data_IF_014644932539
#
_entry.id   IF_014644932539
#
_cell.length_a   1.000
_cell.length_b   1.000
_cell.length_c   1.000
_cell.angle_alpha   90.00
_cell.angle_beta   90.00
_cell.angle_gamma   90.00
#
_symmetry.space_group_name_H-M   'P 1'
#
loop_
_entity.id
_entity.type
_entity.pdbx_description
1 polymer ?
#
# COMPACT_ATOMS: atom_id res chain seq x y z
N UNK A 1 -57.42 9.70 17.58
CA UNK A 1 -56.46 9.51 16.22
C UNK A 1 -55.52 11.03 16.77
N UNK A 2 -55.49 11.39 17.23
CA UNK A 2 -54.21 12.77 17.56
C UNK A 2 -53.25 12.10 18.50
N UNK A 3 -53.41 11.21 18.85
CA UNK A 3 -51.86 10.99 19.73
C UNK A 3 -51.48 9.61 18.91
N UNK A 4 -51.95 9.19 17.93
CA UNK A 4 -51.03 8.14 16.93
C UNK A 4 -50.29 8.42 16.07
N UNK A 5 -50.62 9.96 15.95
CA UNK A 5 -49.61 10.92 14.82
C UNK A 5 -48.60 11.30 15.27
N UNK A 6 -48.84 11.44 16.45
CA UNK A 6 -47.66 12.06 17.48
C UNK A 6 -46.22 10.92 17.33
N UNK A 7 -46.99 9.79 17.86
CA UNK A 7 -45.89 8.83 18.17
C UNK A 7 -44.80 8.55 16.81
N UNK A 8 -45.88 8.46 15.39
CA UNK A 8 -45.46 8.08 13.99
C UNK A 8 -44.13 8.68 13.83
N UNK A 9 -44.20 10.82 13.75
CA UNK A 9 -43.63 11.73 13.74
C UNK A 9 -42.11 11.44 14.70
N UNK A 10 -42.24 11.34 15.71
CA UNK A 10 -41.34 11.02 16.93
C UNK A 10 -40.69 9.56 16.32
N UNK A 11 -40.93 9.04 15.75
CA UNK A 11 -40.26 7.91 15.54
C UNK A 11 -39.52 7.66 14.59
N UNK A 12 -40.19 8.96 13.36
CA UNK A 12 -39.17 9.14 12.14
C UNK A 12 -38.27 10.13 12.65
N UNK A 13 -38.29 10.93 13.49
CA UNK A 13 -37.40 11.87 13.70
C UNK A 13 -35.79 11.33 14.26
N UNK A 14 -36.48 10.44 15.57
CA UNK A 14 -34.97 9.31 16.26
C UNK A 14 -34.45 8.45 15.14
N UNK A 15 -34.82 8.02 13.97
CA UNK A 15 -34.25 6.98 12.92
C UNK A 15 -33.76 7.99 12.11
N UNK A 16 -33.95 9.01 11.77
CA UNK A 16 -32.85 10.12 11.30
C UNK A 16 -31.78 10.35 12.75
N UNK A 17 -32.29 10.45 13.30
CA UNK A 17 -30.80 10.74 14.51
C UNK A 17 -30.57 9.65 15.28
N UNK A 18 -30.46 8.53 14.82
CA UNK A 18 -29.56 7.06 14.89
C UNK A 18 -28.00 7.47 14.79
N UNK A 19 -27.14 7.46 15.51
CA UNK A 19 -25.80 7.55 14.88
C UNK A 19 -25.77 6.49 14.01
N UNK A 20 -25.53 6.98 12.71
CA UNK A 20 -25.26 5.26 11.49
C UNK A 20 -24.15 4.60 12.87
N UNK A 21 -24.50 3.56 13.28
CA UNK A 21 -23.35 2.50 13.37
C UNK A 21 -22.49 2.92 12.59
N UNK A 22 -21.31 2.85 13.03
CA UNK A 22 -19.98 3.11 12.59
C UNK A 22 -19.74 1.51 12.29
N UNK A 23 -20.00 1.18 11.08
CA UNK A 23 -20.07 -0.25 10.94
C UNK A 23 -18.41 -0.36 10.53
N UNK A 24 -17.78 -1.11 11.04
CA UNK A 24 -16.62 -1.01 10.58
C UNK A 24 -16.71 -1.17 9.14
N UNK A 25 -15.96 -1.14 8.19
CA UNK A 25 -15.83 -1.24 6.97
C UNK A 25 -15.81 -2.23 6.63
N UNK A 26 -15.44 -2.98 4.98
CA UNK A 26 -14.86 -4.53 4.69
C UNK A 26 -13.68 -4.87 4.89
N UNK A 27 -12.62 -3.37 4.35
CA UNK A 27 -11.65 -3.16 4.64
C UNK A 27 -11.03 -2.24 3.38
N UNK A 28 -9.79 -2.39 2.79
CA UNK A 28 -9.08 -2.10 2.25
C UNK A 28 -8.76 -3.33 0.39
N UNK A 29 -9.21 -2.71 -0.50
CA UNK A 29 -9.12 -3.57 -1.66
C UNK A 29 -8.22 -2.95 -2.65
N UNK A 30 -7.33 -3.79 -3.17
CA UNK A 30 -6.15 -3.57 -4.12
C UNK A 30 -6.63 -3.51 -5.13
N UNK A 31 -6.92 -2.70 -6.40
CA UNK A 31 -7.21 -2.55 -7.56
C UNK A 31 -6.00 -2.29 -8.44
N UNK A 32 -5.53 -3.60 -8.54
CA UNK A 32 -4.60 -3.53 -8.87
C UNK A 32 -4.19 -3.38 -10.72
N UNK A 33 -3.17 -2.86 -10.74
CA UNK A 33 -3.37 -1.97 -12.65
C UNK A 33 -4.42 -1.51 -13.38
N UNK A 34 -5.61 -0.97 -12.01
CA UNK A 34 -6.82 -0.12 -12.59
C UNK A 34 -6.48 0.70 -13.12
N UNK A 35 -6.97 1.46 -14.10
CA UNK A 35 -6.64 2.97 -14.74
C UNK A 35 -8.21 3.63 -13.61
N UNK A 36 -7.50 4.86 -13.21
CA UNK A 36 -7.83 6.10 -12.54
C UNK A 36 -10.05 6.73 -13.00
N UNK A 37 -9.54 6.24 -14.12
CA UNK A 37 -11.29 6.13 -14.51
C UNK A 37 -12.20 5.08 -13.76
N UNK A 38 -11.74 3.75 -14.11
CA UNK A 38 -12.70 2.86 -13.87
C UNK A 38 -12.48 2.35 -12.41
N UNK A 39 -11.56 3.47 -11.68
CA UNK A 39 -11.65 2.94 -9.94
C UNK A 39 -12.78 3.67 -9.47
N UNK A 40 -12.65 4.89 -10.19
CA UNK A 40 -13.67 5.66 -9.41
C UNK A 40 -15.17 5.57 -9.97
N UNK A 41 -15.45 4.74 -11.28
CA UNK A 41 -16.71 4.63 -11.16
C UNK A 41 -16.81 3.00 -10.40
N UNK A 42 -15.37 2.32 -10.29
CA UNK A 42 -16.06 0.89 -8.73
C UNK A 42 -15.58 1.72 -7.30
N UNK A 43 -15.60 2.75 -7.19
CA UNK A 43 -15.88 3.18 -6.25
C UNK A 43 -17.57 3.91 -5.80
N UNK A 44 -18.28 4.28 -7.15
CA UNK A 44 -19.19 4.72 -7.02
C UNK A 44 -20.12 3.81 -7.27
N UNK A 45 -20.38 2.75 -7.95
CA UNK A 45 -21.11 1.51 -8.44
C UNK A 45 -20.99 0.53 -7.58
N UNK A 46 -19.98 0.40 -6.88
CA UNK A 46 -19.69 -1.08 -5.84
C UNK A 46 -19.39 -0.74 -4.50
N UNK A 47 -17.81 -0.06 -5.01
CA UNK A 47 -17.24 -0.34 -3.10
C UNK A 47 -18.14 0.66 -2.27
N UNK A 48 -18.53 2.17 -2.62
CA UNK A 48 -19.17 2.73 -1.36
C UNK A 48 -20.37 1.97 -1.24
N UNK A 49 -21.29 1.72 -2.78
CA UNK A 49 -22.64 1.03 -1.62
C UNK A 49 -22.18 -0.34 -1.56
N UNK A 50 -21.22 -1.09 -0.69
CA UNK A 50 -20.75 -2.11 -0.11
C UNK A 50 -19.95 -1.81 0.94
N UNK A 51 -19.44 -0.90 1.34
CA UNK A 51 -19.13 -0.42 2.87
C UNK A 51 -17.49 -0.55 2.71
N UNK A 52 -16.66 -0.47 1.23
CA UNK A 52 -15.61 -0.21 1.71
C UNK A 52 -14.60 0.54 2.28
N UNK A 53 -13.68 0.35 2.80
CA UNK A 53 -13.16 1.79 3.65
C UNK A 53 -12.16 2.57 2.65
N UNK A 54 -11.37 1.87 1.69
CA UNK A 54 -10.38 2.40 0.64
C UNK A 54 -9.98 1.50 -0.23
N UNK A 55 -9.44 2.46 -1.19
CA UNK A 55 -8.74 1.24 -2.43
C UNK A 55 -7.03 1.63 -2.38
N UNK A 56 -6.03 0.72 -2.18
CA UNK A 56 -5.00 1.14 -2.60
C UNK A 56 -5.11 0.87 -3.96
N UNK A 57 -4.19 2.10 -4.86
CA UNK A 57 -3.95 2.03 -6.49
C UNK A 57 -2.76 1.48 -6.43
N UNK A 58 -2.07 0.88 -7.58
CA UNK A 58 -0.66 0.88 -8.11
C UNK A 58 -0.20 2.51 -7.88
N UNK A 59 1.34 2.30 -8.06
CA UNK A 59 1.98 3.12 -7.98
C UNK A 59 1.64 4.49 -9.66
N UNK A 60 1.65 5.45 -9.21
CA UNK A 60 0.81 6.65 -9.58
C UNK A 60 1.80 7.37 -10.69
N UNK A 61 3.28 7.33 -9.78
CA UNK A 61 4.57 7.80 -10.12
C UNK A 61 4.77 7.91 -11.48
N UNK A 62 5.69 8.69 -12.32
CA UNK A 62 6.40 8.42 -13.84
C UNK A 62 7.21 7.00 -13.50
N UNK A 63 7.34 5.71 -14.21
CA UNK A 63 7.99 4.73 -13.89
C UNK A 63 8.65 4.69 -15.39
N UNK A 64 9.38 3.31 -15.53
CA UNK A 64 10.00 3.15 -16.65
C UNK A 64 9.24 2.36 -17.42
N UNK A 65 9.26 2.98 -19.09
CA UNK A 65 8.22 1.99 -20.02
C UNK A 65 9.22 1.07 -20.52
N UNK A 66 9.26 -0.52 -20.17
CA UNK A 66 9.86 -1.50 -20.59
C UNK A 66 9.32 -2.90 -21.34
N UNK A 67 9.86 -3.04 -22.33
CA UNK A 67 9.43 -3.82 -23.36
C UNK A 67 8.49 -4.88 -22.97
N UNK A 68 7.05 -5.20 -23.27
CA UNK A 68 6.33 -5.72 -22.70
C UNK A 68 5.46 -5.51 -21.62
N UNK A 69 5.61 -4.45 -21.43
CA UNK A 69 4.85 -3.71 -20.42
C UNK A 69 4.71 -4.37 -19.40
N UNK A 70 5.43 -4.84 -18.43
CA UNK A 70 5.46 -5.80 -17.29
C UNK A 70 5.12 -4.86 -15.98
N UNK A 71 4.19 -5.45 -15.35
CA UNK A 71 3.38 -5.07 -14.03
C UNK A 71 4.67 -4.31 -13.47
N UNK A 72 5.66 -5.10 -12.95
CA UNK A 72 7.24 -4.68 -12.54
C UNK A 72 7.29 -3.21 -12.78
N UNK A 73 7.01 -3.01 -14.01
CA UNK A 73 7.69 -1.67 -14.31
C UNK A 73 7.35 0.04 -13.65
N UNK A 74 6.45 -0.83 -12.63
CA UNK A 74 5.63 0.47 -12.00
C UNK A 74 6.66 0.71 -10.85
N UNK A 75 7.13 -0.22 -10.57
CA UNK A 75 8.57 -0.21 -9.31
C UNK A 75 9.69 0.00 -9.53
N UNK A 76 9.48 0.81 -10.81
CA UNK A 76 10.97 1.11 -11.37
C UNK A 76 10.30 2.96 -11.76
N UNK A 77 11.17 4.23 -10.43
CA UNK A 77 10.35 4.89 -10.81
C UNK A 77 11.66 5.84 -11.45
N UNK A 78 10.59 6.48 -12.48
CA UNK A 78 11.57 8.22 -13.43
C UNK A 78 11.89 9.18 -12.45
N UNK A 79 10.86 9.75 -12.57
CA UNK A 79 10.40 11.01 -11.46
C UNK A 79 9.13 10.73 -10.63
N UNK A 80 8.83 11.80 -10.02
CA UNK A 80 7.55 11.93 -9.10
C UNK A 80 6.61 12.58 -10.04
N UNK A 81 6.48 13.12 -11.05
CA UNK A 81 5.37 13.11 -12.15
C UNK A 81 4.43 11.96 -11.98
N UNK A 82 2.96 12.67 -11.37
CA UNK A 82 1.79 11.94 -11.03
C UNK A 82 1.38 11.56 -13.12
N UNK A 83 2.20 10.54 -13.75
CA UNK A 83 1.66 9.96 -14.60
C UNK A 83 1.94 8.21 -14.93
N UNK A 84 1.27 7.44 -15.29
CA UNK A 84 1.26 6.33 -15.06
C UNK A 84 0.59 5.75 -15.95
N UNK A 85 0.67 4.28 -16.14
CA UNK A 85 -0.58 3.64 -17.24
C UNK A 85 -2.09 3.72 -16.64
N UNK A 86 -2.35 4.16 -15.23
CA UNK A 86 -3.54 4.13 -14.89
C UNK A 86 -3.99 5.43 -15.72
N UNK A 87 -3.00 6.51 -16.18
CA UNK A 87 -3.79 8.15 -15.93
C UNK A 87 -2.38 9.01 -15.40
N UNK A 88 -2.95 10.21 -15.82
CA UNK A 88 -2.07 11.80 -15.35
C UNK A 88 -2.81 11.93 -14.29
N UNK A 89 -2.85 13.37 -13.77
CA UNK A 89 -2.69 14.01 -12.08
C UNK A 89 -3.88 14.59 -12.37
N UNK A 90 -4.70 14.75 -13.52
CA UNK A 90 -5.71 15.12 -13.45
C UNK A 90 -7.03 14.13 -13.20
N UNK A 91 -6.70 13.12 -14.03
CA UNK A 91 -7.47 11.61 -13.70
C UNK A 91 -7.66 10.88 -12.01
N UNK A 92 -6.15 11.15 -11.44
CA UNK A 92 -5.79 10.84 -10.43
C UNK A 92 -6.53 11.48 -9.21
N UNK A 93 -6.80 12.81 -9.54
CA UNK A 93 -7.37 13.82 -8.53
C UNK A 93 -8.93 13.73 -8.90
N UNK A 94 -9.44 13.76 -10.12
CA UNK A 94 -10.50 12.47 -10.24
C UNK A 94 -11.24 11.51 -9.67
N UNK A 95 -10.56 10.54 -9.54
CA UNK A 95 -10.47 9.72 -8.82
C UNK A 95 -10.71 9.81 -7.46
N UNK A 96 -9.89 10.12 -6.87
CA UNK A 96 -10.00 10.42 -5.40
C UNK A 96 -11.19 11.48 -5.00
N UNK A 97 -11.51 12.70 -5.95
CA UNK A 97 -12.68 13.56 -5.27
C UNK A 97 -14.25 12.59 -5.22
N UNK A 98 -14.30 11.35 -6.69
CA UNK A 98 -15.66 10.89 -6.81
C UNK A 98 -15.40 9.63 -5.91
N UNK A 99 -14.33 8.98 -5.34
CA UNK A 99 -13.88 7.94 -4.09
C UNK A 99 -14.42 8.53 -3.06
N UNK A 100 -13.84 9.87 -2.64
CA UNK A 100 -14.26 10.23 -1.22
C UNK A 100 -15.66 10.67 -1.35
N UNK A 101 -16.64 11.55 -2.64
CA UNK A 101 -17.92 11.31 -2.70
C UNK A 101 -18.54 10.32 -2.38
N UNK A 102 -17.88 9.14 -2.56
CA UNK A 102 -18.59 7.82 -2.07
C UNK A 102 -18.32 7.28 -1.04
N UNK A 103 -17.34 8.04 -0.66
CA UNK A 103 -17.11 7.49 1.00
C UNK A 103 -15.77 6.45 0.99
N UNK A 104 -15.10 6.21 -0.20
CA UNK A 104 -14.09 5.46 -0.08
C UNK A 104 -12.92 5.93 -0.21
N UNK A 105 -11.67 5.79 0.55
CA UNK A 105 -10.61 6.41 0.69
C UNK A 105 -9.37 5.94 -0.26
N UNK A 106 -8.71 6.95 -1.14
CA UNK A 106 -7.56 6.23 -1.74
C UNK A 106 -6.17 6.26 -0.92
N UNK A 107 -5.57 4.80 -1.15
CA UNK A 107 -4.19 5.07 -0.62
C UNK A 107 -3.34 4.50 -1.46
N UNK A 108 -2.14 5.36 -1.72
CA UNK A 108 -1.02 5.33 -3.16
C UNK A 108 -0.28 4.35 -2.83
N UNK A 109 0.37 3.33 -3.74
CA UNK A 109 1.37 2.55 -3.59
C UNK A 109 2.62 3.78 -4.03
N UNK A 110 3.55 3.53 -2.98
CA UNK A 110 4.23 4.81 -2.97
C UNK A 110 5.91 3.96 -2.82
N UNK A 111 6.49 4.18 -3.78
CA UNK A 111 7.72 3.23 -4.41
C UNK A 111 9.28 4.95 -3.83
N UNK A 112 9.55 5.26 -2.80
CA UNK A 112 10.93 5.89 -2.47
C UNK A 112 11.77 5.46 -1.78
N UNK A 113 12.26 4.14 -1.73
CA UNK A 113 13.27 3.39 -1.69
C UNK A 113 14.24 3.48 -2.34
N UNK A 114 13.96 3.59 -3.99
CA UNK A 114 14.98 2.95 -4.80
C UNK A 114 14.15 4.24 -6.08
N UNK A 115 15.21 4.31 -7.06
CA UNK A 115 14.77 4.89 -8.61
C UNK A 115 14.84 3.68 -9.37
N UNK A 116 14.26 3.45 -10.51
CA UNK A 116 14.85 2.62 -11.75
C UNK A 116 16.14 1.74 -11.44
N UNK A 117 16.26 0.71 -12.12
CA UNK A 117 17.55 -0.49 -12.08
C UNK A 117 17.87 0.41 -13.40
N UNK A 118 19.27 -0.34 -13.78
CA UNK A 118 19.96 0.30 -14.90
C UNK A 118 18.92 -0.19 -16.38
N UNK A 119 18.63 0.88 -17.00
CA UNK A 119 17.76 0.65 -18.13
C UNK A 119 18.60 0.82 -19.63
N UNK A 120 18.24 -0.16 -20.90
CA UNK A 120 18.55 0.00 -22.01
C UNK A 120 18.31 1.43 -22.42
N UNK A 121 19.59 1.82 -23.03
CA UNK A 121 19.98 3.61 -23.36
C UNK A 121 18.80 4.04 -24.49
N UNK A 122 18.12 4.96 -24.28
CA UNK A 122 16.87 5.52 -24.70
C UNK A 122 15.61 5.16 -24.28
N UNK A 123 15.72 4.27 -23.09
CA UNK A 123 14.51 4.31 -22.06
C UNK A 123 13.54 5.53 -21.53
N UNK A 124 12.40 5.51 -21.77
CA UNK A 124 11.66 6.91 -21.43
C UNK A 124 10.59 6.64 -20.29
N UNK A 125 10.63 7.09 -19.53
CA UNK A 125 9.43 7.23 -18.64
C UNK A 125 7.86 7.09 -19.31
N UNK A 126 6.75 7.22 -18.37
CA UNK A 126 5.76 6.85 -18.58
C UNK A 126 5.22 8.38 -19.12
N UNK A 127 5.87 9.56 -18.70
CA UNK A 127 5.51 10.78 -18.39
C UNK A 127 6.34 11.53 -19.26
N UNK A 128 7.49 10.85 -20.39
CA UNK A 128 8.16 11.52 -21.17
C UNK A 128 9.70 11.40 -20.77
N UNK A 129 9.91 11.73 -19.17
CA UNK A 129 11.18 11.72 -18.73
C UNK A 129 12.59 10.99 -19.29
N UNK A 130 13.59 11.71 -19.40
CA UNK A 130 14.81 10.90 -19.74
C UNK A 130 15.60 10.67 -18.73
N UNK A 131 16.22 9.80 -18.50
CA UNK A 131 16.94 9.58 -17.17
C UNK A 131 18.19 8.63 -18.02
N UNK A 132 19.57 9.41 -17.50
CA UNK A 132 20.67 7.66 -17.60
C UNK A 132 21.08 7.26 -16.12
N UNK A 133 20.12 5.88 -16.47
CA UNK A 133 20.40 5.14 -15.01
C UNK A 133 21.27 4.81 -14.77
N UNK A 134 22.42 4.32 -16.22
CA UNK A 134 23.93 3.40 -15.71
C UNK A 134 24.53 4.76 -14.56
N UNK A 135 24.58 5.97 -14.93
CA UNK A 135 24.98 7.03 -14.02
C UNK A 135 23.92 7.28 -12.95
N UNK A 136 22.80 6.85 -12.29
CA UNK A 136 22.54 7.16 -11.71
C UNK A 136 21.68 8.55 -11.79
N UNK A 137 21.64 9.10 -13.03
CA UNK A 137 21.18 10.25 -12.81
C UNK A 137 19.72 10.42 -13.52
N UNK A 138 18.94 11.08 -12.50
CA UNK A 138 17.26 11.20 -12.75
C UNK A 138 17.01 12.88 -12.91
N UNK A 139 17.11 13.37 -14.18
CA UNK A 139 16.87 14.84 -14.07
C UNK A 139 15.56 15.22 -13.64
N UNK A 140 14.35 14.84 -13.87
CA UNK A 140 12.94 15.09 -13.94
C UNK A 140 13.05 15.23 -12.06
N UNK A 141 13.90 14.32 -11.15
CA UNK A 141 13.49 14.98 -9.83
C UNK A 141 14.76 15.90 -9.17
N UNK A 142 16.01 15.97 -10.36
CA UNK A 142 17.02 16.25 -10.25
C UNK A 142 18.05 15.88 -9.00
N UNK A 143 17.76 14.30 -9.19
CA UNK A 143 18.69 13.28 -8.33
C UNK A 143 19.87 13.12 -9.41
N UNK A 144 21.25 12.86 -8.97
CA UNK A 144 22.45 12.17 -9.47
C UNK A 144 23.08 11.04 -8.61
N UNK A 145 24.03 10.69 -8.79
CA UNK A 145 25.07 9.46 -8.24
C UNK A 145 25.13 10.02 -6.43
N UNK A 146 24.64 11.22 -6.41
CA UNK A 146 25.15 11.60 -4.84
C UNK A 146 24.19 11.41 -3.96
N UNK A 147 22.98 11.04 -4.20
CA UNK A 147 21.94 11.44 -3.73
C UNK A 147 21.43 9.59 -3.13
N UNK A 148 22.78 8.85 -3.89
CA UNK A 148 22.28 7.42 -3.87
C UNK A 148 23.23 6.49 -2.94
N UNK A 149 23.05 5.64 -1.91
CA UNK A 149 23.80 4.90 -1.76
C UNK A 149 24.81 4.39 -2.44
N UNK A 150 26.53 3.88 -1.75
CA UNK A 150 27.19 3.02 -2.76
C UNK A 150 26.92 1.98 -3.02
N UNK A 151 26.73 1.71 -4.43
CA UNK A 151 26.51 0.23 -5.35
C UNK A 151 27.21 -0.87 -4.52
N UNK A 152 26.04 -1.39 -3.87
CA UNK A 152 26.31 -2.96 -3.23
C UNK A 152 25.03 -3.59 -3.56
N UNK A 153 24.92 -5.09 -3.52
CA UNK A 153 23.61 -5.79 -3.45
C UNK A 153 23.56 -6.24 -2.03
N UNK A 154 22.18 -6.51 -1.77
CA UNK A 154 21.35 -7.30 -0.61
C UNK A 154 21.81 -8.50 -0.71
N UNK A 155 22.71 -8.95 0.47
CA UNK A 155 22.92 -10.81 -0.04
C UNK A 155 22.70 -11.04 1.03
N UNK A 156 22.90 -10.51 2.67
CA UNK A 156 22.86 -10.76 3.83
C UNK A 156 21.58 -10.13 4.32
N UNK A 157 20.49 -11.12 4.82
CA UNK A 157 19.07 -10.66 5.56
C UNK A 157 19.48 -10.38 7.08
N UNK A 158 21.00 -10.95 7.86
CA UNK A 158 20.96 -11.21 8.80
C UNK A 158 22.15 -9.75 9.13
N UNK A 159 22.16 -8.78 7.93
CA UNK A 159 22.93 -7.65 8.37
C UNK A 159 21.57 -6.86 7.96
N UNK A 160 21.40 -5.46 8.83
CA UNK A 160 20.35 -4.33 8.74
C UNK A 160 21.07 -3.28 7.24
N UNK A 161 22.74 -3.19 7.67
CA UNK A 161 23.21 -2.30 6.94
C UNK A 161 23.30 -2.45 5.76
N UNK A 162 23.88 -4.23 5.27
CA UNK A 162 23.42 -4.50 3.71
C UNK A 162 21.61 -4.36 3.49
N UNK A 163 21.04 -4.48 4.06
CA UNK A 163 19.14 -4.90 3.80
C UNK A 163 19.02 -3.29 3.56
N UNK A 164 19.21 -2.47 3.85
CA UNK A 164 18.96 -0.97 3.60
C UNK A 164 20.02 0.36 3.19
N UNK A 165 21.32 -0.25 2.63
CA UNK A 165 21.53 0.61 2.22
C UNK A 165 22.40 -0.45 0.73
N UNK A 166 22.16 -1.30 0.12
CA UNK A 166 22.19 -1.96 -0.66
C UNK A 166 21.26 -2.06 -1.59
N UNK A 167 21.41 -2.34 -3.47
CA UNK A 167 20.42 -2.37 -3.87
C UNK A 167 19.84 -3.59 -4.13
N UNK A 168 18.59 -3.21 -3.83
CA UNK A 168 17.32 -4.28 -3.95
C UNK A 168 17.48 -4.96 -5.61
N UNK A 169 17.73 -6.01 -5.84
CA UNK A 169 18.07 -6.96 -7.23
C UNK A 169 18.48 -5.94 -8.47
N UNK A 170 19.25 -4.61 -7.77
CA UNK A 170 19.85 -3.79 -8.69
C UNK A 170 19.06 -2.43 -8.64
N UNK A 171 17.93 -3.01 -8.26
CA UNK A 171 17.01 -0.96 -8.25
C UNK A 171 17.99 0.35 -7.61
N UNK A 172 18.36 1.09 -8.06
CA UNK A 172 19.37 2.00 -7.21
C UNK A 172 18.62 2.79 -6.03
N UNK A 173 19.46 2.52 -5.18
CA UNK A 173 19.00 2.98 -3.79
C UNK A 173 19.13 4.14 -2.97
N UNK A 174 18.14 4.73 -3.06
CA UNK A 174 18.27 6.37 -2.34
C UNK A 174 18.77 6.75 -0.38
N UNK A 175 19.48 7.39 -0.49
CA UNK A 175 20.01 7.49 0.67
C UNK A 175 18.67 8.31 1.09
N UNK A 176 18.18 8.16 1.76
CA UNK A 176 17.27 8.93 2.77
C UNK A 176 17.60 9.23 4.23
N UNK A 177 19.00 9.53 4.50
CA UNK A 177 19.56 10.07 5.18
C UNK A 177 19.94 11.21 5.11
N UNK A 178 19.46 11.71 3.59
CA UNK A 178 20.07 12.88 3.10
C UNK A 178 18.69 14.23 2.92
N UNK A 179 18.73 15.32 3.72
CA UNK A 179 17.92 16.18 3.43
C UNK A 179 17.55 16.41 2.69
N UNK A 180 18.29 16.90 1.28
CA UNK A 180 17.66 16.93 0.20
C UNK A 180 16.70 15.75 -0.62
N UNK A 181 17.31 14.28 -0.22
CA UNK A 181 16.48 13.07 -0.74
C UNK A 181 14.28 13.32 -0.22
N UNK A 182 14.82 13.25 1.19
CA UNK A 182 14.24 13.16 2.56
C UNK A 182 13.12 14.42 1.73
N UNK A 183 13.86 15.94 1.65
CA UNK A 183 12.92 16.72 1.16
C UNK A 183 11.89 16.79 -0.01
N UNK A 184 12.58 16.06 -1.09
CA UNK A 184 11.66 15.60 -2.28
C UNK A 184 11.04 14.23 -2.43
N UNK A 185 11.19 13.55 -1.47
CA UNK A 185 9.84 12.26 -0.87
C UNK A 185 8.85 12.97 -0.40
N UNK A 186 9.39 14.33 0.22
CA UNK A 186 7.98 14.71 1.50
C UNK A 186 7.43 15.83 0.46
N UNK A 187 7.71 16.54 -0.14
CA UNK A 187 7.04 17.41 -1.49
C UNK A 187 6.41 16.63 -2.78
N UNK A 188 6.82 14.66 -2.30
CA UNK A 188 6.29 14.39 -3.77
C UNK A 188 4.45 13.63 -2.59
N UNK A 189 5.32 13.21 -1.60
CA UNK A 189 3.99 12.73 -1.06
C UNK A 189 2.92 13.29 -0.40
N UNK A 190 3.30 14.95 -0.22
CA UNK A 190 2.38 15.76 0.59
C UNK A 190 1.58 16.58 -0.84
N UNK A 191 2.29 16.64 -2.69
CA UNK A 191 1.40 16.80 -3.37
C UNK A 191 0.59 15.98 -3.92
N UNK A 192 0.66 14.33 -3.45
CA UNK A 192 -0.74 13.19 -3.40
C UNK A 192 -1.33 14.04 -2.44
N UNK A 193 -1.12 14.09 -1.61
CA UNK A 193 -2.54 14.74 -0.32
C UNK A 193 -3.29 15.68 -0.93
N UNK A 194 -2.02 16.67 -1.35
CA UNK A 194 -3.09 18.29 -2.18
C UNK A 194 -3.79 17.15 -3.02
N UNK A 195 -3.73 16.03 -4.00
CA UNK A 195 -4.30 15.77 -4.82
C UNK A 195 -5.73 14.95 -4.65
N UNK A 196 -5.64 14.32 -3.14
CA UNK A 196 -6.79 13.79 -2.58
C UNK A 196 -6.43 12.14 -2.14
N UNK A 197 -4.94 12.03 -1.92
CA UNK A 197 -5.22 10.73 -1.27
C UNK A 197 -5.07 10.67 0.13
N UNK A 198 -5.41 10.17 0.84
CA UNK A 198 -5.72 9.59 1.97
C UNK A 198 -5.17 8.60 2.83
N UNK A 199 -3.84 8.47 2.48
CA UNK A 199 -3.12 7.32 3.14
C UNK A 199 -1.90 6.92 2.01
N UNK A 200 -1.03 6.17 2.45
CA UNK A 200 0.10 5.34 1.49
C UNK A 200 0.42 4.02 2.43
N UNK A 201 0.82 2.91 1.20
CA UNK A 201 1.21 1.55 1.14
C UNK A 201 2.47 2.08 0.53
N UNK A 202 3.57 2.22 1.79
CA UNK A 202 5.00 2.07 1.48
C UNK A 202 5.81 1.15 0.85
N UNK A 203 6.13 0.94 -0.27
CA UNK A 203 6.69 -0.06 -1.28
C UNK A 203 7.67 -0.50 -0.09
N UNK A 204 8.53 -1.53 -0.33
CA UNK A 204 9.82 -2.06 0.08
C UNK A 204 10.68 -1.24 1.71
N UNK A 205 9.72 -0.83 2.35
CA UNK A 205 10.11 -0.28 3.90
C UNK A 205 11.09 -0.74 4.70
N UNK A 206 11.25 -2.73 4.73
CA UNK A 206 11.86 -2.84 4.70
C UNK A 206 13.37 -2.34 4.99
N UNK A 207 13.63 -1.79 3.85
CA UNK A 207 14.86 -1.59 2.63
C UNK A 207 15.36 -0.35 3.35
N UNK A 208 13.92 0.41 3.74
CA UNK A 208 14.85 2.09 4.37
C UNK A 208 14.87 1.94 6.15
N UNK A 209 15.63 3.01 6.63
CA UNK A 209 15.75 3.10 7.83
C UNK A 209 14.81 3.56 8.26
N UNK A 210 14.04 2.82 9.52
CA UNK A 210 12.92 3.56 10.42
C UNK A 210 13.08 5.21 10.80
N UNK A 211 14.47 5.43 11.23
CA UNK A 211 14.93 6.50 11.45
C UNK A 211 14.16 7.76 10.20
N UNK A 212 14.79 7.10 9.34
CA UNK A 212 14.29 8.39 8.06
C UNK A 212 13.08 8.48 7.59
N UNK A 213 12.27 7.26 7.85
CA UNK A 213 11.09 6.76 7.31
C UNK A 213 10.15 7.92 9.02
N UNK A 214 11.01 8.04 10.28
CA UNK A 214 9.92 8.85 11.08
C UNK A 214 10.11 10.25 10.61
N UNK A 215 11.25 10.81 10.35
CA UNK A 215 11.68 11.74 9.73
C UNK A 215 10.41 12.39 8.39
N UNK A 216 10.36 11.71 7.78
CA UNK A 216 9.61 11.82 6.14
C UNK A 216 8.17 12.00 6.63
N UNK A 217 7.47 11.25 8.00
CA UNK A 217 5.90 10.83 8.01
C UNK A 217 5.78 12.16 8.59
N UNK A 218 6.95 12.12 9.76
CA UNK A 218 6.43 13.59 10.22
C UNK A 218 6.29 15.27 9.86
N UNK A 219 6.85 15.15 8.96
CA UNK A 219 6.75 16.26 7.86
C UNK A 219 4.92 15.81 6.98
N UNK A 220 4.61 15.09 6.54
CA UNK A 220 3.07 14.95 6.05
C UNK A 220 2.40 15.88 6.38
N UNK A 221 1.66 16.73 5.34
CA UNK A 221 0.40 16.90 5.86
C UNK A 221 -0.51 16.08 6.45
N UNK A 222 -1.64 17.28 6.75
CA UNK A 222 -2.93 16.41 7.07
C UNK A 222 -3.54 16.30 5.50
N UNK A 223 -4.45 15.32 5.73
CA UNK A 223 -5.28 14.83 4.23
C UNK A 223 -6.50 15.92 4.14
N UNK A 224 -7.04 15.74 2.94
CA UNK A 224 -8.57 16.35 3.13
C UNK A 224 -9.57 16.28 3.72
N UNK A 225 -9.32 14.95 4.68
CA UNK A 225 -10.67 14.20 5.77
C UNK A 225 -9.84 15.18 6.45
N UNK A 226 -8.78 16.22 6.96
CA UNK A 226 -8.61 15.89 8.36
C UNK A 226 -7.41 15.62 9.36
N UNK A 227 -7.24 14.26 8.86
CA UNK A 227 -6.43 13.45 9.65
C UNK A 227 -5.16 12.97 9.30
N UNK A 228 -4.23 13.00 9.80
CA UNK A 228 -3.12 12.10 9.60
C UNK A 228 -3.36 11.39 8.37
N UNK A 229 -2.33 10.65 7.32
CA UNK A 229 -2.65 10.07 6.58
C UNK A 229 -2.49 8.79 6.96
N UNK A 230 -3.24 7.45 6.69
CA UNK A 230 -2.73 6.15 7.14
C UNK A 230 -1.78 5.55 6.57
N UNK A 231 -0.52 4.93 7.10
CA UNK A 231 0.36 4.67 6.49
C UNK A 231 0.34 3.40 6.98
N UNK A 232 0.71 2.45 5.68
CA UNK A 232 1.02 0.89 6.03
C UNK A 232 2.28 0.48 5.23
N UNK A 233 3.05 -0.42 5.84
CA UNK A 233 4.32 -0.47 5.92
C UNK A 233 4.71 -1.89 4.94
N UNK A 234 5.10 -2.01 3.71
CA UNK A 234 5.77 -2.90 3.72
C UNK A 234 6.91 -4.01 4.18
N UNK A 235 6.85 -4.73 4.98
CA UNK A 235 7.85 -5.30 5.69
C UNK A 235 7.59 -6.78 5.95
N UNK A 236 7.78 -7.63 4.69
CA UNK A 236 8.28 -9.25 4.82
C UNK A 236 9.23 -9.45 6.11
N UNK A 237 8.53 -9.78 6.90
CA UNK A 237 8.86 -10.73 8.17
C UNK A 237 8.33 -12.25 8.48
N UNK A 238 8.88 -13.21 8.31
CA UNK A 238 8.70 -14.56 8.66
C UNK A 238 9.70 -14.84 10.16
N UNK A 239 10.42 -14.37 10.64
CA UNK A 239 11.19 -14.45 11.99
C UNK A 239 12.75 -14.26 10.69
N UNK A 240 13.53 -14.15 11.88
CA UNK A 240 14.63 -14.98 11.92
C UNK A 240 15.89 -13.99 11.44
N UNK A 241 15.77 -12.99 10.45
CA UNK A 241 16.11 -11.36 9.95
C UNK A 241 16.54 -10.34 10.52
N UNK A 242 17.32 -9.99 10.30
CA UNK A 242 17.97 -8.60 11.41
C UNK A 242 17.14 -7.02 11.10
N UNK A 243 16.38 -7.05 9.91
CA UNK A 243 15.19 -5.99 9.61
C UNK A 243 14.41 -6.69 10.07
N UNK A 244 13.17 -6.22 10.93
CA UNK A 244 12.07 -6.72 12.02
C UNK A 244 11.06 -5.77 12.24
N UNK A 245 9.71 -6.45 11.94
CA UNK A 245 8.11 -5.39 11.78
C UNK A 245 8.76 -4.53 13.37
N UNK A 246 8.48 -5.15 13.72
CA UNK A 246 9.13 -3.86 15.45
C UNK A 246 9.51 -2.66 15.09
N UNK A 247 10.61 -2.24 14.15
CA UNK A 247 11.09 -1.27 14.15
C UNK A 247 10.10 -0.38 13.46
N UNK A 248 9.24 -0.45 12.68
CA UNK A 248 8.31 0.05 11.97
C UNK A 248 6.68 0.35 12.51
N UNK A 249 6.55 -0.36 13.87
CA UNK A 249 5.32 -0.38 13.64
C UNK A 249 4.49 1.07 15.03
N UNK A 250 5.66 1.68 14.86
CA UNK A 250 5.56 3.04 15.61
C UNK A 250 5.10 4.48 14.68
N UNK A 251 5.72 3.80 13.68
CA UNK A 251 5.58 4.93 12.61
C UNK A 251 4.12 4.62 11.55
N UNK A 252 3.19 3.42 12.03
CA UNK A 252 1.91 3.02 11.28
C UNK A 252 1.78 1.71 11.14
N UNK A 253 0.94 1.05 10.50
CA UNK A 253 0.71 -0.09 10.16
C UNK A 253 1.76 -0.92 9.36
N UNK A 254 1.90 -2.59 9.58
CA UNK A 254 2.86 -3.06 9.11
C UNK A 254 2.34 -4.10 8.07
N UNK A 255 2.73 -4.55 7.14
CA UNK A 255 1.92 -5.42 6.73
C UNK A 255 2.43 -6.98 7.11
N UNK A 256 1.28 -7.74 7.28
CA UNK A 256 1.77 -9.12 7.94
C UNK A 256 1.47 -10.35 7.04
N UNK A 257 2.93 -10.79 6.12
CA UNK A 257 2.37 -11.59 5.57
C UNK A 257 2.55 -13.26 6.47
N UNK A 258 2.77 -13.24 7.31
CA UNK A 258 2.48 -14.42 7.85
C UNK A 258 1.25 -14.72 8.19
N UNK A 259 0.28 -14.10 7.29
CA UNK A 259 -1.62 -14.19 8.08
C UNK A 259 -1.65 -15.13 6.63
N UNK A 260 -0.71 -14.67 5.52
CA UNK A 260 -1.72 -15.72 4.25
C UNK A 260 -1.20 -16.26 4.57
N UNK A 261 -0.08 -16.88 4.75
CA UNK A 261 1.05 -18.18 5.03
C UNK A 261 0.13 -19.29 5.64
N UNK A 262 -0.22 -18.53 6.56
CA UNK A 262 -0.99 -19.71 7.95
C UNK A 262 -2.01 -20.03 7.93
N UNK A 263 -2.96 -19.21 7.27
CA UNK A 263 -4.16 -19.04 6.59
C UNK A 263 -4.09 -20.37 5.41
N UNK A 264 -3.28 -19.89 4.29
CA UNK A 264 -3.32 -20.93 3.69
C UNK A 264 -2.80 -22.31 3.81
N UNK A 265 -1.79 -22.79 4.50
CA UNK A 265 -1.83 -23.81 4.83
C UNK A 265 -2.77 -24.38 5.61
N UNK A 266 -3.56 -24.00 6.74
CA UNK A 266 -4.56 -24.16 7.33
C UNK A 266 -6.35 -24.81 6.11
N UNK A 267 -6.18 -23.83 5.30
CA UNK A 267 -7.80 -24.25 4.44
C UNK A 267 -7.13 -24.73 3.19
N UNK A 268 -5.67 -25.53 3.39
CA UNK A 268 -5.29 -26.50 2.69
C UNK A 268 -5.35 -28.10 2.73
N UNK A 269 -5.69 -27.63 4.84
CA UNK A 269 -5.24 -28.77 5.27
C UNK A 269 -4.17 -29.35 5.56
N UNK A 270 -3.38 -28.90 5.41
CA UNK A 270 -1.80 -28.71 6.26
C UNK A 270 -2.05 -28.45 7.83
N UNK A 271 -2.67 -27.79 8.03
CA UNK A 271 -2.99 -27.21 9.46
C UNK A 271 -4.38 -27.47 9.68
N UNK A 272 -5.27 -28.72 10.91
CA UNK A 272 -6.16 -28.11 11.50
C UNK A 272 -6.82 -27.03 12.12
N UNK A 273 -8.30 -26.62 11.37
CA UNK A 273 -8.78 -25.89 11.11
C UNK A 273 -9.21 -25.12 13.02
N UNK A 274 -9.13 -26.20 13.90
CA UNK A 274 -9.21 -26.57 15.40
C UNK A 274 -8.47 -25.31 15.58
N UNK A 275 -7.29 -25.20 15.07
CA UNK A 275 -6.18 -24.34 15.80
C UNK A 275 -6.39 -22.94 16.18
N UNK A 276 -7.35 -22.35 14.79
CA UNK A 276 -8.05 -21.44 14.65
C UNK A 276 -7.95 -20.20 15.94
N UNK A 277 -8.92 -20.93 16.53
CA UNK A 277 -9.44 -20.74 17.98
C UNK A 277 -8.71 -19.19 18.95
N UNK A 278 -7.14 -19.17 18.48
CA UNK A 278 -6.83 -18.51 19.10
C UNK A 278 -5.94 -17.70 18.03
N UNK A 279 -6.12 -17.95 16.54
CA UNK A 279 -5.89 -16.84 15.60
C UNK A 279 -5.20 -15.73 15.79
N UNK A 280 -4.28 -14.87 15.10
CA UNK A 280 -3.87 -13.79 15.72
C UNK A 280 -2.43 -13.68 16.17
N UNK A 281 -2.06 -12.68 17.09
CA UNK A 281 -0.97 -13.06 18.39
C UNK A 281 -0.79 -14.21 19.16
N UNK A 282 -1.87 -15.04 19.53
CA UNK A 282 -1.43 -16.43 19.94
C UNK A 282 -0.39 -17.28 19.19
N UNK A 283 -0.51 -17.20 17.66
CA UNK A 283 0.35 -17.47 16.79
C UNK A 283 1.50 -16.86 16.02
N UNK A 284 1.90 -16.33 17.01
CA UNK A 284 3.02 -15.01 16.59
C UNK A 284 2.85 -14.14 15.43
N UNK A 285 1.61 -13.55 15.41
CA UNK A 285 1.45 -12.36 14.14
C UNK A 285 1.63 -11.09 14.96
N UNK A 286 1.67 -10.07 14.14
CA UNK A 286 1.78 -8.89 14.83
C UNK A 286 0.67 -8.38 15.60
N UNK A 287 0.70 -7.41 16.92
CA UNK A 287 -0.49 -6.65 17.27
C UNK A 287 -1.39 -6.94 16.27
N UNK A 288 -2.64 -6.84 16.19
CA UNK A 288 -3.73 -6.42 15.64
C UNK A 288 -3.82 -4.66 15.30
N UNK A 289 -3.64 -4.17 16.21
CA UNK A 289 -3.90 -2.45 15.99
C UNK A 289 -2.54 -2.32 14.66
N UNK A 290 -1.54 -2.78 14.57
CA UNK A 290 -0.76 -2.52 13.78
C UNK A 290 -0.46 -3.30 12.57
N UNK A 291 -1.27 -4.32 12.48
CA UNK A 291 -1.48 -5.04 11.21
C UNK A 291 -2.48 -4.75 10.35
N UNK A 292 -2.06 -4.86 8.98
CA UNK A 292 -2.77 -4.72 7.86
C UNK A 292 -2.60 -6.34 7.34
N UNK A 293 -3.64 -7.13 6.79
CA UNK A 293 -3.66 -8.66 7.10
C UNK A 293 -4.21 -8.72 5.26
N UNK A 294 -3.46 -10.02 4.64
CA UNK A 294 -4.35 -10.03 3.54
C UNK A 294 -4.14 -11.75 3.12
N UNK A 295 -4.59 -12.29 2.43
CA UNK A 295 -4.32 -13.80 2.23
C UNK A 295 -3.26 -14.04 1.22
N UNK A 296 -3.37 -13.13 -0.48
CA UNK A 296 -2.41 -12.93 -0.99
C UNK A 296 -2.04 -11.41 -1.76
N UNK A 297 -0.59 -10.98 -1.74
CA UNK A 297 -0.83 -10.04 -2.53
C UNK A 297 -0.27 -9.83 -3.84
N UNK A 298 -0.37 -8.47 -4.84
CA UNK A 298 0.91 -8.88 -6.15
C UNK A 298 1.76 -9.40 -6.47
N UNK A 299 2.52 -9.59 -5.25
CA UNK A 299 3.78 -10.36 -5.46
C UNK A 299 3.15 -11.93 -5.34
N UNK A 300 3.19 -12.36 -4.18
CA UNK A 300 2.81 -13.59 -3.69
C UNK A 300 1.97 -14.64 -4.08
N UNK A 301 1.17 -13.78 -4.99
CA UNK A 301 0.38 -14.28 -6.50
C UNK A 301 0.55 -15.13 -7.10
N UNK A 302 1.97 -14.49 -7.68
CA UNK A 302 3.32 -14.79 -8.06
C UNK A 302 4.42 -15.84 -7.89
N UNK A 303 4.41 -15.82 -6.67
CA UNK A 303 5.60 -16.47 -5.90
C UNK A 303 5.27 -18.33 -5.32
N UNK A 304 5.11 -19.07 -6.77
CA UNK A 304 4.59 -19.89 -6.58
C UNK A 304 3.25 -20.34 -5.62
N UNK A 305 3.04 -21.91 -4.93
CA UNK A 305 1.98 -22.05 -4.26
C UNK A 305 2.25 -21.49 -2.70
N UNK A 306 3.24 -20.59 -2.37
CA UNK A 306 3.02 -20.08 -1.06
C UNK A 306 2.25 -19.70 -0.10
N UNK A 307 0.91 -18.77 -1.19
CA UNK A 307 -0.66 -18.42 -0.79
C UNK A 307 -1.79 -19.20 -1.30
N UNK A 308 -2.52 -19.51 -0.87
CA UNK A 308 -4.02 -19.80 -1.73
C UNK A 308 -4.01 -17.66 -2.50
N UNK A 309 -4.74 -17.89 -3.40
CA UNK A 309 -5.15 -17.22 -4.52
C UNK A 309 -6.16 -17.64 -5.46
N UNK A 310 -6.95 -16.53 -6.21
CA UNK A 310 -8.07 -16.89 -6.83
C UNK A 310 -8.09 -18.44 -7.74
N UNK A 311 -6.82 -18.90 -8.12
CA UNK A 311 -6.39 -20.17 -8.62
C UNK A 311 -7.45 -21.29 -7.89
N UNK A 312 -7.10 -20.98 -6.77
CA UNK A 312 -7.80 -22.02 -5.46
C UNK A 312 -8.80 -21.59 -5.31
N UNK A 313 -10.15 -21.32 -5.98
CA UNK A 313 -11.24 -20.48 -5.70
C UNK A 313 -11.99 -21.06 -4.34
N UNK A 314 -12.14 -22.04 -4.12
CA UNK A 314 -12.76 -22.16 -3.08
C UNK A 314 -12.22 -22.11 -1.55
N UNK A 315 -11.26 -22.62 -1.45
CA UNK A 315 -10.31 -21.94 -0.32
C UNK A 315 -9.87 -20.80 -0.61
N UNK A 316 -9.67 -20.22 -1.26
CA UNK A 316 -9.29 -18.88 -0.79
C UNK A 316 -10.22 -18.12 -0.76
N UNK A 317 -11.86 -18.36 -0.92
CA UNK A 317 -12.59 -17.83 -0.40
C UNK A 317 -12.88 -17.98 1.05
N UNK A 318 -12.98 -19.49 1.71
CA UNK A 318 -13.36 -19.71 2.81
C UNK A 318 -11.70 -18.97 3.91
N UNK A 319 -10.79 -18.79 3.05
CA UNK A 319 -9.63 -17.92 3.90
C UNK A 319 -9.85 -16.87 4.05
N UNK A 320 -10.27 -16.12 2.65
CA UNK A 320 -10.89 -14.21 2.78
C UNK A 320 -11.80 -14.56 3.83
N UNK A 321 -13.10 -15.01 3.62
CA UNK A 321 -14.21 -15.17 4.57
C UNK A 321 -14.14 -15.23 6.06
N UNK A 322 -12.84 -16.03 6.09
CA UNK A 322 -12.23 -15.98 7.56
C UNK A 322 -11.71 -14.99 8.25
N UNK A 323 -10.53 -14.03 7.53
CA UNK A 323 -10.09 -13.16 7.72
C UNK A 323 -11.37 -12.03 7.93
N UNK A 324 -11.90 -11.63 6.99
CA UNK A 324 -12.62 -10.34 6.95
C UNK A 324 -13.55 -10.87 8.33
N UNK A 325 -14.10 -12.02 8.73
CA UNK A 325 -15.00 -12.44 9.97
C UNK A 325 -14.08 -12.67 11.71
N UNK A 326 -12.68 -12.76 11.10
CA UNK A 326 -11.95 -13.36 12.55
C UNK A 326 -12.10 -11.65 13.46
N UNK A 327 -12.05 -10.81 12.83
CA UNK A 327 -11.53 -9.26 13.66
C UNK A 327 -10.41 -9.36 13.89
N UNK A 328 -9.27 -9.53 13.03
CA UNK A 328 -7.82 -9.73 13.28
C UNK A 328 -7.42 -8.58 11.83
N UNK A 329 -6.63 -7.62 12.43
CA UNK A 329 -5.93 -6.73 11.63
C UNK A 329 -7.03 -5.69 10.87
N UNK A 330 -6.38 -4.68 10.21
CA UNK A 330 -6.56 -4.02 9.03
C UNK A 330 -6.71 -5.06 7.37
N UNK A 331 -8.15 -5.75 7.32
CA UNK A 331 -7.94 -6.53 5.92
C UNK A 331 -7.59 -5.76 4.73
N UNK A 332 -7.11 -6.45 3.83
CA UNK A 332 -6.98 -6.30 2.71
C UNK A 332 -7.14 -7.22 1.59
N UNK A 333 -7.99 -7.31 0.31
CA UNK A 333 -8.22 -7.97 -0.56
C UNK A 333 -7.38 -7.45 -1.83
#
# INVERSE_FOLDING_TARGET
>A
QLLNTIMGVAALFLALLAPKAIVAGVGIVHLFEWRFDDIAQECENFLGPKGYDAVQVSPVSECAVINGRPWWERYQPFSYKVISRSGDENGFKDMCDRCRKAGVKIYVDTVFNHMSATQPGGTVGTGGSSADTGSKYYPAVSYSNENFHSTCSINNYHDASNVRNCELEGLHDLDQGQEYVRGKIVDHLNHLIDLGAEGFRVDAAKHMWPADLQVIYSRLKNTQSGSRPFIFQEVIDYGGEASRYEDYMNLGHVTEFKNGRELSGCFRGQNALKWLRNYGTGWGLKPSDSAVVFIDNHDTQRDGDSVLTYKSSRNYKMAVAFMLGWGYGTPKV
#
